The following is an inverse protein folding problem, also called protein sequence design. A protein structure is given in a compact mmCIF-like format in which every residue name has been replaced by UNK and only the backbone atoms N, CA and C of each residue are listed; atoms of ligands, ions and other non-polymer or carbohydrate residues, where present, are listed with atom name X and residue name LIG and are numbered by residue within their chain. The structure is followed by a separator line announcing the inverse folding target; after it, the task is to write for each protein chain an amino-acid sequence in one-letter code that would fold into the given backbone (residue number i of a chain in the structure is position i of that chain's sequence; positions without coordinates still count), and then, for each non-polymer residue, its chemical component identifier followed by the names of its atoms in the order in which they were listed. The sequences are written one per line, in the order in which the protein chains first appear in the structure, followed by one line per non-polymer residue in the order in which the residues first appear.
data_IF_033311632215
#
_entry.id   IF_033311632215
#
_cell.length_a   1.000
_cell.length_b   1.000
_cell.length_c   1.000
_cell.angle_alpha   90.00
_cell.angle_beta   90.00
_cell.angle_gamma   90.00
#
_symmetry.space_group_name_H-M   'P 1'
#
loop_
_entity.id
_entity.type
_entity.pdbx_description
1 polymer ?
#
# COMPACT_ATOMS: atom_id res chain seq x y z
N UNK A 1 -17.92 -0.88 1.08
CA UNK A 1 -17.38 0.04 0.36
C UNK A 1 -16.43 -1.10 -1.39
N UNK A 2 -16.01 -0.78 -2.22
CA UNK A 2 -15.05 -1.08 -3.52
C UNK A 2 -13.73 -1.44 -3.39
N UNK A 3 -13.21 -1.96 -4.30
CA UNK A 3 -11.62 -1.70 -4.05
C UNK A 3 -11.41 -0.13 -4.64
N UNK A 4 -11.54 0.30 -5.49
CA UNK A 4 -11.24 1.36 -6.10
C UNK A 4 -11.79 2.55 -4.72
N UNK A 5 -12.64 2.55 -4.15
CA UNK A 5 -12.83 3.29 -3.07
C UNK A 5 -11.73 3.16 -1.46
N UNK A 6 -11.30 2.13 -1.46
CA UNK A 6 -10.54 1.42 -0.80
C UNK A 6 -9.53 1.97 -1.18
N UNK A 7 -8.50 1.74 -2.50
CA UNK A 7 -7.49 2.31 -3.03
C UNK A 7 -7.24 3.79 -2.74
N UNK A 8 -8.43 4.28 -3.06
CA UNK A 8 -7.96 5.87 -2.87
C UNK A 8 -8.21 6.07 -2.12
N UNK A 9 -8.67 5.67 -0.42
CA UNK A 9 -8.39 6.03 0.79
C UNK A 9 -6.97 5.35 1.40
N UNK A 10 -6.38 4.49 0.95
CA UNK A 10 -5.37 4.26 1.38
C UNK A 10 -3.94 5.02 0.73
N UNK A 11 -4.33 5.60 -0.58
CA UNK A 11 -3.71 6.18 -1.19
C UNK A 11 -3.35 7.80 -0.66
N UNK A 12 -4.79 8.25 -0.11
CA UNK A 12 -4.90 9.56 0.42
C UNK A 12 -3.93 9.15 2.09
N UNK A 13 -4.24 8.31 2.94
CA UNK A 13 -3.54 8.17 4.15
C UNK A 13 -2.24 7.68 3.61
N UNK A 14 -1.50 7.11 2.66
CA UNK A 14 0.26 6.99 2.56
C UNK A 14 0.02 8.76 2.06
N UNK A 15 -0.13 9.62 1.14
CA UNK A 15 0.59 10.63 0.74
C UNK A 15 0.24 11.72 2.39
N UNK A 16 -0.89 11.35 3.04
CA UNK A 16 -0.97 12.10 4.23
C UNK A 16 0.28 12.31 5.50
N UNK A 17 1.17 10.57 5.38
CA UNK A 17 1.82 10.24 5.96
C UNK A 17 3.05 10.44 5.52
N UNK A 18 3.75 11.19 3.97
CA UNK A 18 4.27 11.50 3.26
C UNK A 18 5.34 10.35 2.61
N UNK A 19 4.39 9.09 2.47
CA UNK A 19 4.82 8.31 1.81
C UNK A 19 5.08 8.56 0.42
N UNK A 20 6.42 8.00 0.06
CA UNK A 20 6.35 8.19 -1.36
C UNK A 20 6.07 6.73 -1.89
N UNK A 21 4.79 6.66 -3.07
CA UNK A 21 5.15 5.61 -4.26
C UNK A 21 4.65 5.53 -5.30
N UNK A 22 4.93 4.93 -6.73
CA UNK A 22 4.43 4.58 -8.25
C UNK A 22 2.74 4.40 -8.07
N UNK A 23 2.11 5.31 -8.21
CA UNK A 23 0.44 4.96 -8.35
C UNK A 23 -0.28 4.28 -9.23
N UNK A 24 0.94 3.53 -10.05
CA UNK A 24 0.53 2.27 -10.79
C UNK A 24 0.73 1.25 -9.84
N UNK A 25 1.63 1.03 -9.27
CA UNK A 25 2.11 0.01 -8.54
C UNK A 25 1.40 -0.06 -7.55
N UNK A 26 0.66 0.73 -6.79
CA UNK A 26 0.08 0.40 -5.71
C UNK A 26 -1.45 -0.53 -5.92
N UNK A 27 -1.05 -1.45 -4.85
CA UNK A 27 -1.81 -2.99 -4.79
C UNK A 27 -3.02 -2.98 -3.76
N UNK A 28 -3.51 -3.18 -4.01
CA UNK A 28 -4.70 -3.76 -2.82
C UNK A 28 -4.82 -5.42 -2.45
N UNK A 29 -4.14 -5.92 -1.41
CA UNK A 29 -3.67 -7.61 -1.60
C UNK A 29 -5.64 -7.77 -0.61
N UNK A 30 -5.55 -7.24 0.16
CA UNK A 30 -7.27 -7.53 1.06
C UNK A 30 -7.45 -6.78 1.23
N UNK A 31 -9.19 -5.97 1.70
CA UNK A 31 -9.41 -4.99 2.63
C UNK A 31 -10.34 -5.41 3.66
N UNK A 32 -11.15 -5.11 4.43
CA UNK A 32 -11.80 -5.28 5.08
C UNK A 32 -12.75 -3.94 5.76
N UNK A 33 -13.91 -4.07 4.96
CA UNK A 33 -14.48 -2.90 5.37
C UNK A 33 -16.02 -3.05 6.08
N UNK A 34 -15.72 -2.36 7.48
CA UNK A 34 -16.66 -2.50 8.55
C UNK A 34 -17.26 -1.47 9.15
N UNK A 35 -18.81 -1.64 9.34
CA UNK A 35 -19.36 -0.61 9.86
C UNK A 35 -18.48 1.13 9.44
N UNK A 36 -17.66 1.31 10.31
CA UNK A 36 -16.59 2.71 10.28
C UNK A 36 -15.04 2.72 10.06
N UNK A 37 -14.58 1.47 9.87
CA UNK A 37 -12.97 0.93 9.67
C UNK A 37 -13.11 0.53 9.05
N UNK A 38 -12.09 0.86 7.78
CA UNK A 38 -11.38 0.26 6.57
C UNK A 38 -10.44 -0.59 7.20
N UNK A 39 -10.05 -1.70 6.93
CA UNK A 39 -8.44 -2.36 7.36
C UNK A 39 -7.52 -2.47 6.00
N UNK A 40 -6.93 -2.64 5.51
CA UNK A 40 -5.95 -2.52 4.35
C UNK A 40 -4.94 -3.19 4.49
N UNK A 41 -4.70 -4.46 3.74
CA UNK A 41 -3.25 -4.78 3.52
C UNK A 41 -2.86 -4.94 2.23
N UNK A 42 -1.43 -4.78 1.69
CA UNK A 42 -1.42 -4.18 0.26
C UNK A 42 0.30 -3.91 0.13
N UNK A 43 0.21 -3.53 -1.40
CA UNK A 43 1.90 -3.47 -1.86
C UNK A 43 2.18 -2.20 -2.84
N UNK A 44 2.87 -1.69 -2.77
CA UNK A 44 3.54 -0.59 -3.70
C UNK A 44 5.22 -0.82 -3.93
N UNK A 45 5.58 0.16 -4.86
CA UNK A 45 6.70 0.16 -5.43
C UNK A 45 6.90 1.65 -5.07
N UNK A 46 8.42 2.30 -4.75
CA UNK A 46 8.96 3.57 -5.01
C UNK A 46 10.54 3.19 -5.71
N UNK A 47 11.56 4.41 -5.63
CA UNK A 47 12.65 4.77 -5.94
C UNK A 47 13.62 3.81 -4.93
N UNK A 48 13.50 2.98 -3.32
CA UNK A 48 13.80 2.89 -2.36
C UNK A 48 13.79 1.18 -2.81
N UNK A 49 12.78 0.90 -3.13
CA UNK A 49 12.48 -0.64 -3.11
C UNK A 49 10.64 -1.07 -3.66
N UNK A 50 10.56 -2.62 -2.71
CA UNK A 50 9.19 -2.48 -2.64
C UNK A 50 8.86 -2.61 -1.25
N UNK A 51 7.48 -2.17 -1.14
CA UNK A 51 6.88 -2.08 0.27
C UNK A 51 5.69 -2.96 0.20
N UNK A 52 5.50 -3.07 1.80
CA UNK A 52 4.02 -3.83 2.24
C UNK A 52 3.41 -3.23 2.91
N UNK A 53 2.37 -2.80 3.26
CA UNK A 53 1.65 -1.63 3.72
C UNK A 53 0.43 -2.79 5.04
N UNK A 54 0.02 -2.40 6.31
CA UNK A 54 -1.05 -2.42 6.85
C UNK A 54 -1.77 -1.29 7.21
N UNK A 55 -2.82 -0.92 7.01
CA UNK A 55 -3.54 0.48 7.37
C UNK A 55 -4.77 0.39 7.77
N UNK A 56 -4.69 0.99 8.78
CA UNK A 56 -6.37 1.01 9.51
C UNK A 56 -6.83 2.44 9.17
N UNK A 57 -8.13 2.92 8.71
CA UNK A 57 -9.04 3.99 8.26
C UNK A 57 -10.13 4.08 9.32
N UNK A 58 -10.41 5.00 10.29
CA UNK A 58 -11.65 4.77 11.14
C UNK A 58 -12.77 6.36 10.51
N UNK A 59 -13.48 6.12 9.78
CA UNK A 59 -14.62 7.04 10.12
C UNK A 59 -14.20 8.14 8.77
N UNK A 60 -13.61 6.79 7.55
CA UNK A 60 -12.99 7.12 5.95
C UNK A 60 -11.84 8.89 6.59
N UNK A 61 -11.60 9.05 7.87
CA UNK A 61 -10.42 9.99 7.87
C UNK A 61 -9.24 9.90 8.88
N UNK A 62 -9.56 9.15 9.89
CA UNK A 62 -8.64 8.92 11.36
C UNK A 62 -8.37 7.68 10.96
N UNK A 63 -6.78 7.68 10.31
CA UNK A 63 -5.52 6.52 10.72
C UNK A 63 -5.38 6.20 12.10
N UNK A 64 -5.83 4.90 12.16
CA UNK A 64 -5.81 4.14 13.52
C UNK A 64 -4.69 3.41 13.74
N UNK A 65 -3.81 2.59 12.29
CA UNK A 65 -2.88 2.20 11.98
C UNK A 65 -2.27 2.01 10.62
N UNK A 66 -0.98 2.07 11.20
CA UNK A 66 0.16 2.86 9.39
C UNK A 66 1.69 2.31 9.93
N UNK A 67 0.96 1.02 9.16
CA UNK A 67 2.97 0.20 9.23
C UNK A 67 2.81 0.41 7.52
N UNK A 68 4.05 0.86 7.13
CA UNK A 68 4.68 0.57 5.71
C UNK A 68 6.13 -0.08 5.85
N UNK A 69 6.47 -1.21 5.68
CA UNK A 69 7.58 -1.51 5.61
C UNK A 69 8.45 -1.86 4.44
N UNK A 70 9.74 -1.67 4.24
CA UNK A 70 10.49 -2.42 2.88
C UNK A 70 10.70 -3.66 3.32
N UNK A 71 10.00 -4.60 2.12
CA UNK A 71 10.49 -5.60 2.25
C UNK A 71 11.90 -6.19 1.29
N UNK A 72 11.95 -5.16 0.06
CA UNK A 72 13.47 -5.64 -0.49
C UNK A 72 13.77 -4.14 -1.22
N UNK A 73 15.25 -4.32 -1.16
CA UNK A 73 15.68 -2.72 -1.81
C UNK A 73 15.54 -2.89 -3.52
N UNK A 74 15.32 -1.61 -4.01
CA UNK A 74 15.28 -1.51 -5.45
C UNK A 74 16.14 -2.20 -6.49
N UNK A 75 17.39 -2.92 -5.87
CA UNK A 75 18.01 -3.51 -6.76
C UNK A 75 17.88 -4.66 -7.03
N UNK A 76 17.60 -5.37 -5.88
CA UNK A 76 16.99 -6.65 -5.61
C UNK A 76 15.43 -7.20 -6.44
N UNK A 77 15.10 -6.18 -6.02
CA UNK A 77 13.33 -6.42 -6.68
C UNK A 77 13.59 -6.52 -8.23
N UNK A 78 14.17 -5.55 -8.44
CA UNK A 78 14.54 -5.74 -10.09
C UNK A 78 15.50 -6.42 -10.93
N UNK A 79 16.51 -7.49 -9.80
CA UNK A 79 16.85 -8.52 -9.97
C UNK A 79 16.23 -9.98 -10.10
N UNK A 80 14.99 -9.60 -9.59
CA UNK A 80 13.83 -10.88 -9.29
C UNK A 80 13.42 -10.96 -10.43
N UNK A 81 12.39 -9.50 -10.88
CA UNK A 81 12.06 -9.01 -12.17
C UNK A 81 12.49 -9.96 -13.46
N UNK A 82 13.65 -9.37 -13.14
CA UNK A 82 14.02 -9.96 -14.58
C UNK A 82 14.48 -11.52 -14.64
N UNK A 83 14.86 -12.83 -13.27
CA UNK A 83 14.55 -14.11 -13.58
C UNK A 83 13.03 -14.38 -13.67
N UNK A 84 11.89 -13.44 -13.30
CA UNK A 84 10.75 -14.04 -14.04
C UNK A 84 10.32 -13.79 -15.40
N UNK A 85 11.39 -13.14 -16.06
CA UNK A 85 11.06 -13.15 -17.52
C UNK A 85 12.05 -14.02 -18.62
N UNK A 86 12.81 -14.88 -17.88
CA UNK A 86 13.35 -15.96 -18.37
C UNK A 86 12.53 -17.19 -18.04
#
# INVERSE_FOLDING_TARGET
MNEGEAKELIARALREKGVQFDEASLKIRYFEDSWDRLDAYGEFVNSEGYFEFAISVEGKKKIKRFHVNMIMPRSVYEDMKKLKRE
#
